data_IF_900686441696
#
_entry.id   IF_900686441696
#
_cell.length_a   1.000
_cell.length_b   1.000
_cell.length_c   1.000
_cell.angle_alpha   90.00
_cell.angle_beta   90.00
_cell.angle_gamma   90.00
#
_symmetry.space_group_name_H-M   'P 1'
#
loop_
_entity.id
_entity.type
_entity.pdbx_description
1 polymer ?
#
# COMPACT_ATOMS: atom_id res chain seq x y z
N UNK A 1 -11.57 -12.55 5.31
CA UNK A 1 -10.52 -12.59 3.65
C UNK A 1 -11.22 -13.38 2.60
N UNK A 2 -12.39 -13.96 2.44
CA UNK A 2 -12.97 -14.27 1.64
C UNK A 2 -12.92 -13.13 -0.02
N UNK A 3 -13.38 -11.85 -0.02
CA UNK A 3 -13.01 -10.92 -0.55
C UNK A 3 -12.27 -10.93 -1.53
N UNK A 4 -10.52 -10.58 -0.72
CA UNK A 4 -9.66 -10.51 -0.86
C UNK A 4 -9.06 -11.87 -1.51
N UNK A 5 -9.82 -12.93 -1.20
CA UNK A 5 -9.26 -14.25 -2.23
C UNK A 5 -10.39 -14.15 -3.51
N UNK A 6 -11.16 -13.62 -3.31
CA UNK A 6 -11.80 -13.91 -4.62
C UNK A 6 -11.32 -12.75 -5.40
N UNK A 7 -11.22 -11.50 -5.50
CA UNK A 7 -10.42 -10.50 -5.55
C UNK A 7 -8.90 -10.64 -6.34
N UNK A 8 -8.55 -11.81 -5.90
CA UNK A 8 -6.64 -12.62 -6.54
C UNK A 8 -7.41 -13.23 -7.30
N UNK A 9 -8.43 -14.12 -7.43
CA UNK A 9 -8.80 -15.40 -8.11
C UNK A 9 -9.05 -14.81 -9.26
N UNK A 10 -9.69 -13.43 -9.41
CA UNK A 10 -10.17 -13.09 -10.91
C UNK A 10 -9.04 -12.20 -11.58
N UNK A 11 -7.43 -12.10 -10.47
CA UNK A 11 -7.00 -11.10 -11.08
C UNK A 11 -5.88 -10.89 -12.51
N UNK A 12 -6.56 -11.85 -12.94
CA UNK A 12 -5.90 -12.28 -14.89
C UNK A 12 -7.18 -11.65 -15.51
N UNK A 13 -7.89 -11.40 -15.37
CA UNK A 13 -8.90 -10.46 -15.88
C UNK A 13 -8.79 -8.81 -15.99
N UNK A 14 -7.03 -8.25 -15.25
CA UNK A 14 -6.89 -7.12 -15.74
C UNK A 14 -5.23 -7.04 -15.83
N UNK A 15 -5.65 -5.81 -16.28
CA UNK A 15 -3.47 -5.98 -16.72
C UNK A 15 -2.52 -4.73 -15.04
N UNK A 16 -3.85 -4.79 -14.61
CA UNK A 16 -3.20 -4.28 -12.93
C UNK A 16 -4.00 -4.34 -11.86
N UNK A 17 -3.59 -4.69 -11.26
CA UNK A 17 -4.46 -4.47 -9.48
C UNK A 17 -3.95 -3.66 -9.14
N UNK A 18 -5.00 -3.03 -8.98
CA UNK A 18 -4.90 -1.56 -7.61
C UNK A 18 -5.33 -2.08 -6.25
N UNK A 19 -4.15 -2.04 -4.82
CA UNK A 19 -4.53 -2.93 -3.96
C UNK A 19 -4.50 -1.77 -2.19
N UNK A 20 -5.29 -1.92 -1.24
CA UNK A 20 -5.28 -1.11 -0.25
C UNK A 20 -5.94 -2.09 0.55
N UNK A 21 -5.66 -3.26 0.65
CA UNK A 21 -6.18 -4.08 2.14
C UNK A 21 -4.77 -4.60 2.92
N UNK A 22 -3.74 -3.76 2.47
CA UNK A 22 -2.45 -3.39 3.27
C UNK A 22 -1.65 -4.97 3.22
N UNK A 23 -0.68 -5.04 4.00
CA UNK A 23 0.37 -6.48 4.15
C UNK A 23 -0.41 -7.84 3.96
N UNK A 24 -1.15 -8.44 4.02
CA UNK A 24 -2.20 -9.13 3.84
C UNK A 24 -2.39 -9.77 2.52
N UNK A 25 -2.39 -8.67 1.78
CA UNK A 25 -2.81 -8.98 0.40
C UNK A 25 -1.11 -9.48 -0.64
N UNK A 26 -0.17 -8.95 0.44
CA UNK A 26 1.55 -9.58 -0.33
C UNK A 26 1.22 -11.20 -0.08
N UNK A 27 0.63 -11.73 0.60
CA UNK A 27 0.82 -13.46 1.06
C UNK A 27 0.18 -13.98 -0.32
N UNK A 28 -0.86 -13.25 -1.53
CA UNK A 28 -1.79 -13.85 -2.72
C UNK A 28 -0.52 -13.41 -3.97
N UNK A 29 0.57 -12.13 -3.91
CA UNK A 29 0.69 -11.36 -5.14
C UNK A 29 1.84 -12.34 -5.91
N UNK A 30 2.34 -13.37 -4.96
CA UNK A 30 3.36 -13.89 -5.89
C UNK A 30 2.50 -15.14 -6.73
N UNK A 31 1.47 -15.44 -6.33
CA UNK A 31 0.43 -16.56 -7.05
C UNK A 31 -0.05 -15.91 -8.14
N UNK A 32 -0.48 -14.63 -8.51
CA UNK A 32 -0.61 -14.06 -9.91
C UNK A 32 0.05 -13.59 -10.63
N UNK A 33 0.02 -13.87 -11.95
CA UNK A 33 0.73 -12.85 -12.77
C UNK A 33 0.86 -11.20 -13.16
N UNK A 34 -0.67 -11.31 -12.80
CA UNK A 34 -1.06 -9.77 -13.45
C UNK A 34 -0.30 -8.51 -12.10
N UNK A 35 0.44 -7.57 -12.60
CA UNK A 35 1.17 -6.64 -11.79
C UNK A 35 0.14 -6.26 -10.59
N UNK A 36 0.46 -6.47 -9.50
CA UNK A 36 -0.13 -5.47 -8.27
C UNK A 36 0.92 -4.15 -7.49
N UNK A 37 0.15 -3.04 -7.24
CA UNK A 37 0.45 -2.03 -7.00
C UNK A 37 -0.19 -1.79 -5.28
N UNK A 38 0.39 -2.02 -4.44
CA UNK A 38 -0.10 -1.99 -2.96
C UNK A 38 0.15 -0.38 -2.58
N UNK A 39 -1.04 0.31 -2.10
CA UNK A 39 -1.09 1.49 -1.76
C UNK A 39 -1.19 1.32 0.25
N UNK A 40 -0.20 1.81 0.48
CA UNK A 40 -0.23 2.07 2.09
C UNK A 40 -0.49 3.29 2.86
N UNK A 41 -2.29 3.27 3.54
CA UNK A 41 -2.50 4.52 4.15
C UNK A 41 -2.10 4.25 5.83
N UNK A 42 -2.34 2.96 6.09
CA UNK A 42 -1.94 2.35 7.61
C UNK A 42 -0.40 2.46 7.68
N UNK A 43 0.52 2.59 8.82
CA UNK A 43 1.57 2.86 9.26
C UNK A 43 1.84 1.30 8.54
N UNK A 44 3.29 1.36 8.20
CA UNK A 44 3.84 0.44 7.58
C UNK A 44 5.43 0.47 8.28
N UNK A 45 5.21 0.83 9.54
CA UNK A 45 6.56 1.50 10.67
C UNK A 45 6.59 0.70 11.68
N UNK A 46 7.61 0.57 12.42
CA UNK A 46 8.01 -0.17 13.69
C UNK A 46 8.22 1.33 14.77
N UNK A 47 7.52 1.26 15.71
CA UNK A 47 7.77 1.68 17.01
C UNK A 47 8.56 1.17 17.86
N UNK A 48 9.10 -0.05 18.20
CA UNK A 48 10.07 -1.04 18.33
C UNK A 48 11.22 -1.52 17.70
N UNK A 49 11.93 -1.43 18.60
CA UNK A 49 13.83 -1.69 17.98
C UNK A 49 12.95 -3.49 17.15
N UNK A 50 12.27 -4.37 17.33
CA UNK A 50 11.95 -5.20 16.72
C UNK A 50 10.92 -5.36 15.72
N UNK A 51 11.33 -5.93 14.08
CA UNK A 51 10.33 -6.02 13.38
C UNK A 51 8.92 -6.79 13.75
N UNK A 52 7.74 -6.03 14.08
CA UNK A 52 6.78 -7.03 13.99
C UNK A 52 6.75 -7.60 12.81
N UNK A 53 6.01 -8.93 13.28
CA UNK A 53 5.19 -10.28 12.40
C UNK A 53 5.10 -10.23 10.79
N UNK A 54 3.65 -8.38 11.08
CA UNK A 54 3.15 -8.00 10.14
C UNK A 54 3.98 -7.36 9.15
N UNK A 55 5.14 -6.93 9.71
CA UNK A 55 6.57 -6.39 8.38
C UNK A 55 7.20 -7.43 8.39
N UNK A 56 7.39 -8.55 8.92
CA UNK A 56 7.88 -9.47 7.94
C UNK A 56 7.47 -10.15 6.55
N UNK A 57 5.95 -10.06 6.66
CA UNK A 57 5.67 -10.64 5.27
C UNK A 57 5.62 -9.38 4.45
N UNK A 58 6.13 -8.11 4.50
CA UNK A 58 6.41 -7.19 3.28
C UNK A 58 8.15 -7.41 3.37
N UNK A 59 8.80 -7.50 4.08
CA UNK A 59 10.12 -7.83 4.17
C UNK A 59 10.57 -9.51 3.42
N UNK A 60 9.84 -10.05 3.88
CA UNK A 60 9.72 -11.66 2.72
C UNK A 60 9.30 -11.43 1.26
N UNK A 61 8.23 -10.76 1.20
CA UNK A 61 8.08 -10.15 -0.66
C UNK A 61 8.75 -8.65 -1.27
N UNK A 62 9.57 -8.12 -0.05
CA UNK A 62 9.82 -6.69 -0.55
C UNK A 62 10.62 -6.89 -1.79
N UNK A 63 11.01 -7.47 -2.97
CA UNK A 63 11.44 -8.17 -4.60
C UNK A 63 10.63 -7.92 -5.33
N UNK A 64 9.24 -7.82 -4.93
CA UNK A 64 8.07 -8.22 -6.20
C UNK A 64 7.11 -7.31 -5.83
N UNK A 65 6.76 -6.43 -4.24
CA UNK A 65 6.05 -5.86 -4.18
C UNK A 65 6.53 -4.37 -5.02
N UNK A 66 5.31 -3.68 -5.50
CA UNK A 66 5.34 -2.51 -5.91
C UNK A 66 4.60 -1.55 -4.92
N UNK A 67 5.30 -0.68 -4.01
CA UNK A 67 4.63 0.21 -3.33
C UNK A 67 4.19 1.68 -3.64
N UNK A 68 2.76 1.96 -3.47
CA UNK A 68 2.85 3.55 -2.93
C UNK A 68 2.83 3.95 -1.68
N UNK A 69 3.23 4.94 -1.45
CA UNK A 69 3.33 5.80 0.29
C UNK A 69 2.40 7.08 -0.15
N UNK A 70 1.70 6.62 0.82
CA UNK A 70 0.72 7.81 1.17
C UNK A 70 1.71 9.42 0.97
N UNK A 71 2.91 9.41 1.88
CA UNK A 71 3.69 10.53 2.15
C UNK A 71 4.98 10.10 2.22
N UNK A 72 5.81 11.28 2.12
CA UNK A 72 7.43 10.93 2.43
C UNK A 72 7.61 10.28 3.46
N UNK A 73 6.97 10.55 4.65
CA UNK A 73 7.21 10.41 6.69
C UNK A 73 7.06 8.93 6.38
N UNK A 74 5.69 8.39 5.13
CA UNK A 74 5.64 6.96 5.38
C UNK A 74 6.23 6.31 4.54
N UNK A 75 6.73 6.04 3.95
CA UNK A 75 7.84 5.87 2.85
C UNK A 75 9.06 6.11 3.83
N UNK A 76 9.76 6.97 4.31
CA UNK A 76 10.95 7.00 5.33
C UNK A 76 10.78 6.19 6.35
N UNK A 77 9.68 6.07 7.05
CA UNK A 77 9.52 5.16 8.58
C UNK A 77 9.20 3.80 7.81
N UNK A 78 9.09 3.77 6.98
CA UNK A 78 9.20 1.88 7.05
C UNK A 78 10.43 1.59 6.89
N UNK A 79 10.45 0.27 7.49
CA UNK A 79 11.69 -0.06 7.56
C UNK A 79 12.35 -1.42 6.49
N UNK A 80 11.58 -1.64 5.41
CA UNK A 80 11.78 -2.25 4.14
C UNK A 80 11.84 -1.50 3.26
N UNK A 81 13.13 -2.32 2.61
CA UNK A 81 13.24 -1.54 1.45
C UNK A 81 13.01 -2.02 0.20
N UNK A 82 11.98 -1.58 -0.31
CA UNK A 82 10.79 -1.76 -1.15
C UNK A 82 11.94 -1.66 -2.62
N UNK A 83 12.03 -2.55 -3.81
CA UNK A 83 12.70 -2.27 -4.88
C UNK A 83 11.45 -1.09 -5.64
N UNK A 84 10.78 -1.40 -6.12
CA UNK A 84 9.87 -0.63 -7.14
C UNK A 84 8.98 0.63 -5.69
N UNK A 85 9.14 1.85 -5.66
CA UNK A 85 8.27 2.14 -4.40
C UNK A 85 7.90 3.94 -4.91
N UNK A 86 7.15 4.32 -4.78
CA UNK A 86 6.56 6.03 -4.80
C UNK A 86 5.91 6.21 -3.90
N UNK A 87 5.79 7.85 -4.13
CA UNK A 87 4.99 8.99 -2.97
C UNK A 87 3.88 9.05 -3.91
N UNK A 88 2.54 9.14 -3.69
CA UNK A 88 1.57 9.78 -4.43
C UNK A 88 0.80 10.21 -2.93
N UNK A 89 0.33 11.14 -2.73
CA UNK A 89 0.06 12.09 -1.71
C UNK A 89 -1.70 11.82 -1.80
N UNK A 90 -2.71 11.83 -0.98
CA UNK A 90 -3.92 11.84 -1.02
C UNK A 90 -4.49 12.75 -1.87
N UNK A 91 -5.08 12.71 -2.60
CA UNK A 91 -6.32 13.93 -3.21
C UNK A 91 -7.11 14.00 -2.48
N UNK A 92 -7.54 15.13 -2.88
CA UNK A 92 -8.78 16.09 -1.94
C UNK A 92 -9.36 16.66 -3.31
N UNK A 93 -10.86 16.98 -3.84
CA UNK A 93 -11.38 17.89 -4.79
C UNK A 93 -11.76 18.81 -4.01
N UNK A 94 -10.97 20.10 -4.59
CA UNK A 94 -10.77 21.24 -4.45
C UNK A 94 -12.21 22.41 -4.16
N UNK A 95 -13.19 21.66 -5.74
CA UNK A 95 -14.30 22.05 -5.41
C UNK A 95 -15.36 21.97 -4.29
N UNK A 96 -14.94 20.81 -3.62
CA UNK A 96 -15.76 20.41 -2.58
C UNK A 96 -15.32 21.16 -1.10
N UNK A 97 -14.29 22.10 -1.42
CA UNK A 97 -13.85 22.85 0.13
C UNK A 97 -13.61 23.94 -0.38
N UNK A 98 -14.98 24.74 -0.20
CA UNK A 98 -14.80 26.34 -0.04
C UNK A 98 -13.86 26.74 0.75
N UNK A 99 -13.02 27.93 0.28
CA UNK A 99 -12.05 28.52 1.32
C UNK A 99 -13.15 30.18 1.86
N UNK A 100 -12.73 29.83 3.02
CA UNK A 100 -13.62 31.01 4.33
C UNK A 100 -11.91 31.54 4.33
N UNK A 101 -12.21 32.86 3.93
CA UNK A 101 -11.33 34.06 4.67
C UNK A 101 -10.96 34.16 6.18
N UNK A 102 -12.46 34.24 6.59
CA UNK A 102 -12.95 34.44 8.02
C UNK A 102 -13.25 33.44 8.51
N UNK A 103 -12.26 32.37 8.92
CA UNK A 103 -12.61 31.20 9.86
C UNK A 103 -13.38 31.70 11.27
N UNK A 104 -14.50 30.77 11.93
CA UNK A 104 -14.81 30.86 13.48
C UNK A 104 -13.69 30.51 14.26
#
# INVERSE_FOLDING_TARGET
MENLSFAFRQANNFDIVHCHTGIRALLFQDFVKTPIVHTFHNPVYSISKKLPPSLEILRIHRRNTNGCFVSKSAKKLCPVKLKNKMVVYNGIDLNSFKFNPAPE
#
